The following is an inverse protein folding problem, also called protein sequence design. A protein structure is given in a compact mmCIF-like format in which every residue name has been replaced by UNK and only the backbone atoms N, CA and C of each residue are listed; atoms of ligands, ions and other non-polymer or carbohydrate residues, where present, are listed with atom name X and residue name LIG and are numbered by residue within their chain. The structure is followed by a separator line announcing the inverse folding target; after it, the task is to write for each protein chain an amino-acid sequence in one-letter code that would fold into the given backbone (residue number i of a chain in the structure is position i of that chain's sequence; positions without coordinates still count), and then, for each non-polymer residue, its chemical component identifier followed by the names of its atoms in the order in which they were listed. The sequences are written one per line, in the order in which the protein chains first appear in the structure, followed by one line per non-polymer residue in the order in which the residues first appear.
data_IF_921129928319
#
_entry.id   IF_921129928319
#
_cell.length_a   1.000
_cell.length_b   1.000
_cell.length_c   1.000
_cell.angle_alpha   90.00
_cell.angle_beta   90.00
_cell.angle_gamma   90.00
#
_symmetry.space_group_name_H-M   'P 1'
#
loop_
_entity.id
_entity.type
_entity.pdbx_description
1 polymer ?
#
# COMPACT_ATOMS: atom_id res chain seq x y z
N UNK A 1 61.51 35.45 0.54
CA UNK A 1 60.69 34.47 -0.44
C UNK A 1 59.06 34.51 -0.04
N UNK A 2 58.67 34.49 -1.16
CA UNK A 2 57.12 35.41 -1.37
C UNK A 2 56.25 34.07 -2.09
N UNK A 3 55.06 34.32 -1.62
CA UNK A 3 53.61 34.32 -2.17
C UNK A 3 53.74 31.94 -2.61
N UNK A 4 52.78 31.13 -2.15
CA UNK A 4 51.72 31.67 -2.45
C UNK A 4 50.54 30.17 -1.93
N UNK A 5 49.44 30.80 -0.89
CA UNK A 5 49.08 30.11 -0.34
C UNK A 5 47.19 30.20 -0.99
N UNK A 6 47.29 29.33 -2.17
CA UNK A 6 46.05 29.06 -3.33
C UNK A 6 45.15 28.00 -2.16
N UNK A 7 43.80 29.06 -2.38
CA UNK A 7 42.08 29.13 -1.76
C UNK A 7 41.73 28.16 -3.23
N UNK A 8 41.23 26.65 -2.84
CA UNK A 8 40.40 25.96 -3.09
C UNK A 8 39.09 25.41 -2.35
N UNK A 9 37.94 26.02 -2.91
CA UNK A 9 36.75 25.48 -3.10
C UNK A 9 36.11 24.66 -1.60
N UNK A 10 35.42 25.96 -1.60
CA UNK A 10 34.32 25.68 -0.56
C UNK A 10 32.94 24.96 -1.41
N UNK A 11 33.27 23.96 -1.83
CA UNK A 11 31.81 22.93 -2.11
C UNK A 11 30.50 23.64 -1.00
N UNK A 12 29.85 24.60 -1.91
CA UNK A 12 28.57 24.65 -1.36
C UNK A 12 27.69 23.73 -1.62
N UNK A 13 27.24 22.85 -0.66
CA UNK A 13 26.28 21.56 -0.15
C UNK A 13 25.00 22.16 -0.87
N UNK A 14 24.85 22.11 -2.00
CA UNK A 14 23.45 22.52 -2.01
C UNK A 14 22.07 21.77 -1.20
N UNK A 15 21.29 22.82 -0.49
CA UNK A 15 20.38 22.62 0.36
C UNK A 15 19.88 20.76 -0.65
N UNK A 16 19.87 19.99 0.35
CA UNK A 16 18.77 18.52 0.02
C UNK A 16 17.00 18.92 0.43
N UNK A 17 16.43 18.77 -0.88
CA UNK A 17 14.70 19.31 -0.61
C UNK A 17 14.58 19.01 0.55
N UNK A 18 13.87 19.37 1.34
CA UNK A 18 13.35 19.35 3.19
C UNK A 18 12.49 17.63 2.83
N UNK A 19 13.14 16.47 3.15
CA UNK A 19 12.46 15.63 3.31
C UNK A 19 11.08 15.93 3.75
N UNK A 20 9.69 15.74 2.85
CA UNK A 20 8.82 15.74 3.25
C UNK A 20 8.11 14.28 4.61
N UNK A 21 8.04 14.05 5.34
CA UNK A 21 7.90 13.42 6.74
C UNK A 21 7.23 12.12 6.13
N UNK A 22 8.10 11.38 6.01
CA UNK A 22 8.20 9.76 5.43
C UNK A 22 7.35 9.21 6.77
N UNK A 23 5.64 9.26 6.69
CA UNK A 23 5.00 8.70 7.38
C UNK A 23 5.51 7.03 8.24
N UNK A 24 5.40 7.02 10.10
CA UNK A 24 6.35 6.06 10.36
C UNK A 24 5.61 4.61 9.86
N UNK A 25 6.19 3.50 9.59
CA UNK A 25 5.31 2.15 9.59
C UNK A 25 4.27 1.90 9.99
N UNK A 26 3.93 2.93 11.26
CA UNK A 26 3.19 2.16 12.20
C UNK A 26 2.19 3.32 12.21
N UNK A 27 2.19 4.19 11.68
CA UNK A 27 0.90 5.87 11.11
C UNK A 27 -0.06 4.82 10.55
N UNK A 28 -1.23 5.46 10.81
CA UNK A 28 -2.30 5.17 10.45
C UNK A 28 -2.75 5.51 9.23
N UNK A 29 -3.02 4.81 8.06
CA UNK A 29 -3.66 5.14 6.47
C UNK A 29 -4.40 6.45 7.04
N UNK A 30 -5.09 6.20 7.71
CA UNK A 30 -6.37 7.51 7.89
C UNK A 30 -7.23 7.49 6.88
N UNK A 31 -8.47 8.00 7.01
CA UNK A 31 -9.95 8.18 6.70
C UNK A 31 -9.19 8.42 5.36
N UNK A 32 -8.85 9.62 4.35
CA UNK A 32 -8.38 10.10 2.96
C UNK A 32 -8.02 8.73 2.37
N UNK A 33 -6.85 8.09 2.70
CA UNK A 33 -6.33 7.30 1.75
C UNK A 33 -7.23 5.79 1.47
N UNK A 34 -7.87 5.57 2.90
CA UNK A 34 -8.69 4.57 2.99
C UNK A 34 -10.16 4.77 2.07
N UNK A 35 -10.93 5.52 1.77
CA UNK A 35 -11.64 5.91 1.09
C UNK A 35 -11.55 6.49 -0.56
N UNK A 36 -10.36 6.87 -0.56
CA UNK A 36 -9.55 6.97 -1.66
C UNK A 36 -9.31 5.31 -2.53
N UNK A 37 -8.45 4.45 -1.76
CA UNK A 37 -8.96 3.15 -2.12
C UNK A 37 -10.19 2.70 -2.74
N UNK A 38 -11.31 2.80 -1.67
CA UNK A 38 -12.30 1.82 -2.45
C UNK A 38 -12.99 2.72 -3.26
N UNK A 39 -12.89 4.01 -3.37
CA UNK A 39 -13.29 4.66 -4.41
C UNK A 39 -12.37 3.83 -6.01
N UNK A 40 -11.02 3.98 -5.86
CA UNK A 40 -10.59 3.25 -7.13
C UNK A 40 -10.93 1.41 -7.40
N UNK A 41 -10.98 1.03 -5.96
CA UNK A 41 -11.29 -0.81 -6.32
C UNK A 41 -13.00 -0.79 -6.69
N UNK A 42 -13.72 -0.08 -6.41
CA UNK A 42 -15.26 0.06 -7.41
C UNK A 42 -14.88 0.60 -8.80
N UNK A 43 -14.38 1.31 -9.25
CA UNK A 43 -14.06 2.26 -10.43
C UNK A 43 -13.12 1.24 -11.40
N UNK A 44 -12.35 0.65 -10.55
CA UNK A 44 -11.10 -0.32 -11.15
C UNK A 44 -11.86 -1.49 -12.15
N UNK A 45 -11.30 -2.67 -13.11
CA UNK A 45 -12.01 -3.20 -13.32
C UNK A 45 -10.61 -4.39 -13.90
N UNK A 46 -10.27 -5.26 -12.76
CA UNK A 46 -9.21 -5.94 -12.79
C UNK A 46 -9.43 -7.68 -13.34
N UNK A 47 -10.15 -8.20 -13.34
CA UNK A 47 -10.65 -9.38 -14.17
C UNK A 47 -11.82 -9.93 -13.73
N UNK A 48 -13.49 -9.67 -14.73
CA UNK A 48 -14.35 -9.72 -14.56
C UNK A 48 -15.00 -8.73 -13.80
N UNK A 49 -15.89 -8.93 -12.68
CA UNK A 49 -16.17 -7.82 -12.08
C UNK A 49 -15.51 -7.22 -11.04
N UNK A 50 -13.99 -7.80 -10.45
CA UNK A 50 -13.42 -7.43 -9.43
C UNK A 50 -12.50 -6.29 -9.81
N UNK A 51 -12.71 -5.32 -8.56
CA UNK A 51 -11.49 -4.20 -8.80
C UNK A 51 -10.24 -4.99 -7.20
N UNK A 52 -9.19 -4.51 -7.84
CA UNK A 52 -7.56 -4.73 -7.37
C UNK A 52 -6.96 -3.62 -6.98
N UNK A 53 -6.27 -3.80 -5.92
CA UNK A 53 -5.14 -3.03 -5.25
C UNK A 53 -4.25 -4.09 -5.05
N UNK A 54 -3.35 -4.47 -5.94
CA UNK A 54 -2.10 -6.06 -5.70
C UNK A 54 -1.21 -5.53 -6.18
N UNK A 55 -0.26 -6.23 -6.36
CA UNK A 55 1.16 -6.46 -7.08
C UNK A 55 1.24 -7.78 -7.83
N UNK A 56 1.04 -7.46 -8.91
CA UNK A 56 1.29 -8.88 -9.69
C UNK A 56 2.66 -9.21 -9.55
N UNK A 57 3.00 -10.65 -9.38
CA UNK A 57 4.08 -11.16 -9.12
C UNK A 57 3.70 -12.66 -9.71
N UNK A 58 4.67 -13.17 -10.38
CA UNK A 58 4.62 -14.77 -11.39
C UNK A 58 4.81 -15.69 -10.15
N UNK A 59 6.26 -15.19 -9.50
CA UNK A 59 6.80 -16.23 -8.43
C UNK A 59 6.49 -16.23 -7.28
N UNK A 60 5.45 -15.30 -6.88
CA UNK A 60 5.25 -15.00 -5.33
C UNK A 60 3.82 -14.78 -4.82
N UNK A 61 3.58 -15.38 -3.73
CA UNK A 61 1.91 -15.32 -3.46
C UNK A 61 2.30 -13.50 -2.29
N UNK A 62 0.73 -13.27 -2.72
CA UNK A 62 0.96 -11.52 -2.16
C UNK A 62 -0.23 -11.58 -1.17
N UNK A 63 -0.38 -10.16 -1.03
CA UNK A 63 -1.97 -10.15 -0.09
C UNK A 63 -2.55 -8.97 -0.97
N UNK A 64 -3.83 -8.87 -1.52
CA UNK A 64 -3.94 -7.81 -2.13
C UNK A 64 -5.29 -7.37 -1.51
N UNK A 65 -5.99 -5.83 -1.69
CA UNK A 65 -7.57 -5.74 -1.40
C UNK A 65 -8.21 -5.69 -2.73
N UNK A 66 -9.44 -6.13 -2.84
CA UNK A 66 -10.39 -6.77 -4.00
C UNK A 66 -12.36 -5.74 -3.64
N UNK A 67 -12.61 -5.48 -4.15
CA UNK A 67 -13.63 -5.46 -4.81
C UNK A 67 -14.36 -6.15 -4.95
N UNK A 68 -15.52 -7.02 -5.19
CA UNK A 68 -16.22 -7.60 -6.16
C UNK A 68 -17.64 -7.23 -6.54
N UNK A 69 -17.67 -6.84 -7.32
CA UNK A 69 -19.21 -5.83 -7.85
C UNK A 69 -20.07 -6.42 -7.71
N UNK A 70 -20.50 -8.02 -8.25
CA UNK A 70 -21.19 -8.77 -8.85
C UNK A 70 -22.37 -8.87 -6.81
N UNK A 71 -21.16 -8.86 -5.75
CA UNK A 71 -21.60 -9.24 -4.77
C UNK A 71 -21.57 -7.92 -3.67
N UNK A 72 -21.07 -6.73 -4.09
CA UNK A 72 -20.51 -5.56 -3.37
C UNK A 72 -19.60 -5.82 -2.43
N UNK A 73 -19.08 -6.52 -2.00
CA UNK A 73 -18.03 -6.84 -1.01
C UNK A 73 -16.54 -6.72 -1.23
N UNK A 74 -15.92 -5.61 -0.05
CA UNK A 74 -14.44 -5.71 -0.59
C UNK A 74 -13.94 -6.86 0.72
N UNK A 75 -12.59 -7.22 0.16
CA UNK A 75 -12.26 -8.32 0.93
C UNK A 75 -10.54 -7.99 0.74
N UNK A 76 -9.91 -8.78 1.97
CA UNK A 76 -8.61 -8.63 2.06
C UNK A 76 -8.26 -10.31 1.67
N UNK A 77 -7.46 -10.70 0.53
CA UNK A 77 -7.15 -11.76 0.58
C UNK A 77 -5.69 -12.31 0.01
N UNK A 78 -5.35 -13.55 0.59
CA UNK A 78 -3.97 -14.05 -0.39
C UNK A 78 -3.89 -13.76 -1.86
N UNK A 79 -3.29 -13.48 -2.36
CA UNK A 79 -3.10 -13.25 -4.30
C UNK A 79 -2.10 -13.90 -4.52
N UNK A 80 -2.53 -14.83 -5.88
CA UNK A 80 -1.50 -15.67 -6.66
C UNK A 80 -1.66 -14.86 -7.66
N UNK A 81 -0.77 -15.11 -8.94
CA UNK A 81 -0.56 -13.96 -9.83
C UNK A 81 -2.00 -12.73 -10.43
N UNK A 82 -1.87 -12.25 -9.03
CA UNK A 82 -2.58 -10.67 -9.29
C UNK A 82 -4.14 -11.09 -9.10
N UNK A 83 -4.65 -12.99 -8.71
CA UNK A 83 -5.87 -12.79 -8.55
C UNK A 83 -6.02 -13.49 -6.82
N UNK A 84 -7.36 -13.02 -6.46
CA UNK A 84 -7.11 -13.93 -4.99
C UNK A 84 -7.45 -15.23 -5.15
N UNK A 85 -6.43 -15.40 -4.28
CA UNK A 85 -6.48 -16.81 -3.70
C UNK A 85 -7.11 -17.61 -2.51
N UNK A 86 -7.25 -18.79 -2.41
CA UNK A 86 -8.23 -19.25 -1.56
C UNK A 86 -9.11 -18.24 -0.56
N UNK A 87 -9.55 -18.77 0.83
CA UNK A 87 -10.15 -17.99 1.25
C UNK A 87 -10.20 -16.45 2.04
N UNK A 88 -11.27 -15.59 1.66
CA UNK A 88 -10.64 -14.34 2.23
C UNK A 88 -10.47 -14.19 3.91
N UNK A 89 -9.20 -13.20 4.03
CA UNK A 89 -8.78 -13.16 5.05
C UNK A 89 -10.10 -12.21 6.06
N UNK A 90 -10.30 -11.46 5.34
CA UNK A 90 -11.19 -10.18 6.12
C UNK A 90 -12.02 -10.01 4.79
N UNK A 91 -13.37 -9.89 5.08
CA UNK A 91 -14.76 -9.69 4.33
C UNK A 91 -15.61 -8.21 4.81
N UNK A 92 -15.99 -7.34 3.92
CA UNK A 92 -16.73 -6.49 4.30
C UNK A 92 -18.06 -6.01 3.59
N UNK A 93 -19.30 -6.17 3.95
CA UNK A 93 -20.36 -6.04 2.96
C UNK A 93 -20.44 -4.77 2.94
N UNK A 94 -19.62 -3.41 3.22
CA UNK A 94 -20.17 -2.16 2.93
C UNK A 94 -19.31 -1.45 2.67
N UNK A 95 -18.87 -0.48 1.92
CA UNK A 95 -17.32 0.60 2.46
C UNK A 95 -17.42 1.24 3.31
N UNK A 96 -18.36 1.77 4.37
CA UNK A 96 -17.98 2.38 5.39
C UNK A 96 -17.59 1.05 6.44
N UNK A 97 -17.27 0.14 6.69
CA UNK A 97 -17.03 -0.84 7.32
C UNK A 97 -15.42 -1.08 6.49
N UNK A 98 -15.46 -1.13 5.64
CA UNK A 98 -13.98 -1.23 4.72
C UNK A 98 -13.11 -0.33 4.98
N UNK A 99 -13.68 0.85 5.05
CA UNK A 99 -12.56 2.27 4.73
C UNK A 99 -12.62 2.50 6.26
N UNK A 100 -13.36 2.59 7.28
CA UNK A 100 -12.76 2.41 8.80
C UNK A 100 -11.95 1.32 9.19
N UNK A 101 -11.71 0.28 8.75
CA UNK A 101 -11.08 -0.86 8.58
C UNK A 101 -9.85 -0.43 8.47
N UNK A 102 -9.90 0.14 6.83
CA UNK A 102 -8.40 0.45 6.45
C UNK A 102 -8.32 1.41 7.02
N UNK A 103 -8.57 2.45 7.04
CA UNK A 103 -8.01 3.67 7.66
C UNK A 103 -7.26 3.66 9.23
N UNK A 104 -7.89 2.59 9.93
CA UNK A 104 -6.78 2.17 11.25
C UNK A 104 -5.61 1.18 11.08
N UNK A 105 -5.12 0.76 9.66
CA UNK A 105 -4.47 -0.42 9.38
C UNK A 105 -3.53 1.01 8.98
N UNK A 106 -2.23 0.06 9.53
CA UNK A 106 -0.71 0.87 8.96
C UNK A 106 -0.05 -0.42 8.27
N UNK A 107 1.10 0.03 7.41
CA UNK A 107 2.23 -0.68 6.98
C UNK A 107 2.27 -1.98 7.86
N UNK A 108 2.69 -1.11 9.26
CA UNK A 108 3.13 -2.45 10.29
C UNK A 108 2.24 -3.43 10.86
N UNK A 109 0.77 -3.09 11.07
CA UNK A 109 0.09 -3.99 11.02
C UNK A 109 -0.33 -5.11 9.82
N UNK A 110 -0.16 -4.23 8.44
CA UNK A 110 -0.14 -5.34 7.27
C UNK A 110 1.07 -5.72 7.28
N UNK A 111 2.01 -5.69 7.44
CA UNK A 111 3.18 -6.58 6.69
C UNK A 111 3.54 -8.16 7.87
N UNK A 112 2.35 -8.48 9.00
CA UNK A 112 2.51 -9.82 9.94
C UNK A 112 3.73 -9.17 11.14
N UNK A 113 4.64 -7.88 11.37
CA UNK A 113 5.42 -7.65 11.93
C UNK A 113 4.70 -7.69 13.61
N UNK A 114 3.73 -7.81 13.28
CA UNK A 114 2.85 -7.90 15.00
C UNK A 114 1.62 -8.42 14.94
N UNK A 115 0.81 -9.43 15.97
CA UNK A 115 -0.15 -10.07 15.99
C UNK A 115 -1.10 -9.41 15.93
N UNK A 116 -1.68 -10.06 14.19
CA UNK A 116 -3.05 -9.27 14.12
C UNK A 116 -4.35 -9.84 14.56
N UNK A 117 -4.11 -11.15 15.20
CA UNK A 117 -4.97 -12.10 15.53
C UNK A 117 -5.74 -13.09 14.14
N UNK A 118 -5.12 -12.45 12.68
CA UNK A 118 -5.69 -13.37 12.15
C UNK A 118 -4.73 -14.78 11.32
N UNK A 119 -4.96 -15.58 11.57
CA UNK A 119 -4.06 -16.82 11.62
C UNK A 119 -3.19 -16.77 9.98
N UNK A 120 -4.15 -16.13 9.18
CA UNK A 120 -3.70 -16.61 7.83
C UNK A 120 -2.84 -15.65 7.43
N UNK A 121 -2.96 -14.31 7.94
CA UNK A 121 -1.91 -13.34 7.91
C UNK A 121 -0.77 -13.40 8.66
N UNK A 122 -0.58 -13.30 9.89
CA UNK A 122 0.18 -13.66 10.91
C UNK A 122 1.29 -14.96 10.62
N UNK A 123 0.88 -15.93 9.48
CA UNK A 123 1.78 -16.83 9.68
C UNK A 123 2.10 -17.22 8.28
N UNK A 124 2.39 -15.97 7.73
CA UNK A 124 3.26 -16.13 6.08
C UNK A 124 4.26 -15.03 6.51
N UNK A 125 5.22 -15.05 6.42
CA UNK A 125 6.27 -14.40 6.60
C UNK A 125 7.29 -14.51 5.15
N UNK A 126 7.20 -13.64 4.43
CA UNK A 126 7.83 -13.42 3.22
C UNK A 126 7.30 -12.81 1.72
N UNK A 127 5.62 -12.76 2.12
CA UNK A 127 4.57 -12.48 1.20
C UNK A 127 4.39 -11.02 1.16
N UNK A 128 4.58 -10.89 -0.04
CA UNK A 128 4.04 -9.41 -0.38
C UNK A 128 3.10 -8.75 -0.07
N UNK A 129 2.62 -7.47 0.69
CA UNK A 129 1.77 -6.81 1.53
C UNK A 129 1.21 -5.96 1.07
N UNK A 130 0.38 -5.55 1.70
CA UNK A 130 -0.56 -4.06 1.29
C UNK A 130 -0.11 -3.01 2.34
N UNK A 131 0.50 -2.27 1.61
CA UNK A 131 1.57 -0.97 1.68
C UNK A 131 0.83 -0.02 1.42
N UNK A 132 0.86 1.63 2.32
CA UNK A 132 0.78 2.75 2.08
C UNK A 132 1.44 3.02 0.88
N UNK A 133 2.51 2.71 0.47
CA UNK A 133 2.99 2.40 -1.02
C UNK A 133 2.16 2.46 -2.46
N UNK A 134 1.85 1.00 -1.80
CA UNK A 134 0.88 0.04 -2.68
C UNK A 134 -0.47 0.93 -3.13
N UNK A 135 -0.56 1.30 -2.34
CA UNK A 135 -2.13 1.92 -2.47
C UNK A 135 -2.20 3.13 -2.61
N UNK A 136 -1.30 4.58 -2.72
CA UNK A 136 -0.29 5.31 -3.36
C UNK A 136 -0.31 5.75 -4.64
N UNK A 137 0.42 3.87 -5.04
CA UNK A 137 0.49 3.87 -6.62
C UNK A 137 -0.90 3.80 -7.14
N UNK A 138 -1.74 2.91 -6.62
CA UNK A 138 -2.79 3.11 -7.68
C UNK A 138 -3.88 5.02 -7.60
N UNK A 139 -3.89 5.11 -6.21
CA UNK A 139 -4.74 6.21 -6.25
C UNK A 139 -5.17 7.24 -6.39
N UNK A 140 -3.60 7.65 -6.37
CA UNK A 140 -2.81 9.21 -6.42
C UNK A 140 -3.04 9.42 -8.45
N UNK A 141 -3.85 10.33 -8.39
CA UNK A 141 -3.52 10.86 -9.98
C UNK A 141 -1.95 10.68 -10.49
N UNK A 142 -1.55 9.98 -11.51
CA UNK A 142 -0.64 10.25 -12.41
C UNK A 142 -1.02 11.93 -13.16
N UNK A 143 -0.18 12.31 -12.74
CA UNK A 143 0.17 13.51 -13.24
C UNK A 143 0.67 13.54 -14.30
N UNK A 144 0.09 13.98 -15.22
CA UNK A 144 0.11 13.82 -16.92
C UNK A 144 0.82 13.43 -17.51
N UNK A 145 1.91 12.45 -18.18
CA UNK A 145 2.62 12.50 -19.04
C UNK A 145 2.34 12.09 -20.38
#
# INVERSE_FOLDING_TARGET
MARDGRQTDRQALSPSPPRGFAASAAAPFGDELAHAAARFLKASQWFGDLGAIVRAHRDYTGHGLFHDRSTGEFFLAASFDSLPSGEPIATFSDEASFTRWLAAQSDRSLSGDIPTGMPQFDRDPGNQRVTRHLILQHVSPEEGQ
#
